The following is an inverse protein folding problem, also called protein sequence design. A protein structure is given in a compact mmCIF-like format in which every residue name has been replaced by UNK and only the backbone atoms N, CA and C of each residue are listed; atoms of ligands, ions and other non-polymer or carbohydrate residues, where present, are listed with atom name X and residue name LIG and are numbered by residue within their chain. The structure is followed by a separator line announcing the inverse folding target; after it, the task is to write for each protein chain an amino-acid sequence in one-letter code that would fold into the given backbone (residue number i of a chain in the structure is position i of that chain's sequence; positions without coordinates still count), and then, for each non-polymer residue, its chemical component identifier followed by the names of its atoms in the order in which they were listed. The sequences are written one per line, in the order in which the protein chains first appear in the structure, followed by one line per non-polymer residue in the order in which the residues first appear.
data_IF_574584493606
#
_entry.id   IF_574584493606
#
_cell.length_a   1.000
_cell.length_b   1.000
_cell.length_c   1.000
_cell.angle_alpha   90.00
_cell.angle_beta   90.00
_cell.angle_gamma   90.00
#
_symmetry.space_group_name_H-M   'P 1'
#
loop_
_entity.id
_entity.type
_entity.pdbx_description
1 polymer ?
#
# COMPACT_ATOMS: atom_id res chain seq x y z
N UNK A 1 -1.68 -9.42 4.40
CA UNK A 1 -0.90 -8.77 2.82
C UNK A 1 -0.02 -8.96 2.26
N UNK A 2 1.39 -9.81 2.98
CA UNK A 2 2.27 -10.36 2.24
C UNK A 2 2.06 -11.72 1.51
N UNK A 3 0.57 -12.48 1.89
CA UNK A 3 0.35 -14.17 1.11
C UNK A 3 0.26 -13.95 -0.46
N UNK A 4 -0.07 -12.63 -0.94
CA UNK A 4 0.31 -12.04 -2.21
C UNK A 4 1.17 -12.64 -2.68
N UNK A 5 2.61 -11.64 -2.23
CA UNK A 5 3.82 -12.05 -2.40
C UNK A 5 4.04 -13.42 -2.53
N UNK A 6 4.05 -13.68 -1.15
CA UNK A 6 4.66 -15.24 -1.36
C UNK A 6 4.25 -16.28 -2.60
N UNK A 7 2.65 -16.00 -2.91
CA UNK A 7 1.75 -16.61 -4.04
C UNK A 7 2.70 -16.11 -5.22
N UNK A 8 2.42 -15.12 -5.62
CA UNK A 8 3.13 -14.65 -6.55
C UNK A 8 4.96 -15.54 -6.75
N UNK A 9 5.93 -14.97 -5.85
CA UNK A 9 6.87 -15.69 -6.03
C UNK A 9 7.07 -17.27 -6.39
N UNK A 10 6.00 -18.15 -6.15
CA UNK A 10 5.97 -19.80 -6.04
C UNK A 10 5.53 -19.67 -7.77
N UNK A 11 4.82 -18.49 -8.22
CA UNK A 11 4.91 -18.71 -9.68
C UNK A 11 5.87 -17.96 -10.71
N UNK A 12 6.35 -17.08 -10.39
CA UNK A 12 6.87 -16.02 -11.02
C UNK A 12 8.64 -15.77 -10.98
N UNK A 13 8.72 -16.20 -9.75
CA UNK A 13 10.43 -15.89 -9.40
C UNK A 13 11.54 -17.22 -9.89
N UNK A 14 12.45 -17.37 -10.10
CA UNK A 14 13.19 -18.14 -10.21
C UNK A 14 14.51 -18.58 -8.84
N UNK A 15 14.08 -17.99 -7.88
CA UNK A 15 14.75 -18.44 -6.68
C UNK A 15 14.63 -19.92 -5.77
N UNK A 16 15.93 -20.02 -5.64
CA UNK A 16 16.35 -21.41 -5.10
C UNK A 16 15.72 -21.97 -3.92
N UNK A 17 15.46 -20.95 -3.06
CA UNK A 17 14.76 -21.24 -2.16
C UNK A 17 14.14 -20.30 -0.94
N UNK A 18 12.85 -20.24 -0.59
CA UNK A 18 11.91 -18.75 0.34
C UNK A 18 11.42 -19.37 1.59
N UNK A 19 11.69 -18.65 2.45
CA UNK A 19 11.62 -18.63 3.88
C UNK A 19 10.62 -17.86 4.28
N UNK A 20 9.61 -18.42 4.46
CA UNK A 20 8.02 -17.80 4.94
C UNK A 20 8.43 -17.98 6.69
N UNK A 21 9.20 -16.63 7.01
CA UNK A 21 9.15 -16.27 8.50
C UNK A 21 8.55 -15.84 8.99
N UNK A 22 6.90 -16.34 10.01
CA UNK A 22 6.55 -15.76 10.88
C UNK A 22 6.20 -15.93 12.28
N UNK A 23 5.32 -15.15 13.21
CA UNK A 23 5.19 -15.71 14.82
C UNK A 23 4.01 -16.39 14.00
N UNK A 24 2.85 -16.88 13.22
CA UNK A 24 1.77 -17.23 12.83
C UNK A 24 2.06 -18.54 12.16
N UNK A 25 2.95 -19.59 13.09
CA UNK A 25 3.32 -20.76 12.52
C UNK A 25 1.67 -21.27 11.77
N UNK A 26 0.59 -21.87 12.09
CA UNK A 26 -0.74 -22.17 11.62
C UNK A 26 -1.31 -21.59 9.94
N UNK A 27 -1.27 -20.22 10.23
CA UNK A 27 -1.04 -19.55 8.75
C UNK A 27 -0.18 -19.65 7.83
N UNK A 28 1.21 -19.23 8.51
CA UNK A 28 2.26 -19.45 7.14
C UNK A 28 2.36 -20.61 6.95
N UNK A 29 2.38 -22.12 7.71
CA UNK A 29 2.54 -23.13 7.22
C UNK A 29 1.44 -23.56 6.17
N UNK A 30 -0.24 -23.33 6.40
CA UNK A 30 -1.15 -23.28 5.68
C UNK A 30 -0.69 -22.55 4.29
N UNK A 31 -0.40 -21.50 4.40
CA UNK A 31 -0.09 -20.93 3.21
C UNK A 31 1.02 -21.67 2.47
N UNK A 32 2.38 -21.95 2.95
CA UNK A 32 3.06 -22.88 2.51
C UNK A 32 2.69 -23.91 1.73
N UNK A 33 1.74 -24.88 2.27
CA UNK A 33 1.38 -26.29 1.59
C UNK A 33 0.28 -26.14 0.62
N UNK A 34 -0.01 -24.63 0.70
CA UNK A 34 -1.31 -24.25 -0.38
C UNK A 34 -0.51 -24.04 -1.96
N UNK A 35 1.02 -23.91 -1.84
CA UNK A 35 1.46 -23.74 -3.06
C UNK A 35 2.19 -24.91 -3.67
N UNK A 36 2.44 -25.87 -3.24
CA UNK A 36 2.81 -27.26 -3.52
C UNK A 36 4.59 -27.19 -4.79
N UNK A 37 4.97 -26.12 -3.65
CA UNK A 37 6.26 -25.84 -4.14
C UNK A 37 7.42 -26.04 -2.90
N UNK A 38 8.51 -27.43 -3.10
CA UNK A 38 9.46 -27.53 -2.50
C UNK A 38 10.36 -26.64 -2.10
N UNK A 39 10.39 -25.40 -2.76
CA UNK A 39 11.59 -23.94 -2.58
C UNK A 39 10.77 -23.62 -1.50
N UNK A 40 9.62 -23.96 -1.03
CA UNK A 40 8.73 -22.98 0.01
C UNK A 40 9.10 -23.63 1.44
N UNK A 41 9.27 -22.94 2.55
CA UNK A 41 9.44 -23.53 3.92
C UNK A 41 8.76 -22.00 4.51
N UNK A 42 8.30 -22.86 6.00
CA UNK A 42 8.15 -21.92 7.17
C UNK A 42 9.29 -22.29 7.84
N UNK A 43 9.18 -21.04 9.19
CA UNK A 43 10.28 -21.03 9.67
C UNK A 43 9.83 -19.75 11.06
N UNK A 44 9.70 -20.61 12.48
CA UNK A 44 9.32 -19.33 13.19
C UNK A 44 10.51 -18.40 13.42
N UNK A 45 9.63 -16.83 13.73
CA UNK A 45 10.65 -15.76 14.18
C UNK A 45 9.55 -14.84 14.86
N UNK A 46 10.24 -14.42 15.73
CA UNK A 46 9.83 -13.44 17.01
C UNK A 46 10.46 -11.85 16.76
N UNK A 47 9.82 -11.22 15.85
CA UNK A 47 9.92 -9.66 15.19
C UNK A 47 10.03 -9.02 16.54
N UNK A 48 9.76 -9.48 17.70
CA UNK A 48 10.77 -8.09 18.97
C UNK A 48 11.96 -8.92 19.22
N UNK A 49 12.67 -9.89 18.83
CA UNK A 49 13.88 -9.85 19.08
C UNK A 49 14.91 -10.01 17.42
N UNK A 50 15.64 -8.84 17.14
CA UNK A 50 16.05 -8.77 16.30
C UNK A 50 16.92 -9.36 16.28
N UNK A 51 17.81 -10.46 17.03
CA UNK A 51 18.66 -11.48 16.61
C UNK A 51 18.24 -12.37 16.34
N UNK A 52 16.65 -12.48 16.35
CA UNK A 52 16.11 -13.91 15.84
C UNK A 52 15.50 -13.76 14.51
N UNK A 53 15.19 -12.79 13.98
CA UNK A 53 14.87 -11.49 12.57
C UNK A 53 17.12 -12.06 11.65
N UNK A 54 18.00 -11.43 12.73
CA UNK A 54 19.08 -11.81 12.29
C UNK A 54 19.45 -13.00 11.26
N UNK A 55 18.72 -14.37 12.72
CA UNK A 55 18.99 -15.24 12.54
C UNK A 55 18.13 -15.75 11.22
N UNK A 56 17.19 -15.59 10.97
CA UNK A 56 16.29 -15.89 9.55
C UNK A 56 17.25 -15.19 8.12
N UNK A 57 17.60 -14.57 7.96
CA UNK A 57 18.07 -13.85 7.41
C UNK A 57 19.64 -14.15 6.95
N UNK A 58 20.29 -14.79 7.62
CA UNK A 58 21.63 -15.22 7.77
C UNK A 58 21.29 -16.63 6.52
N UNK A 59 22.39 -15.29 5.40
CA UNK A 59 22.65 -16.43 4.01
C UNK A 59 21.64 -16.25 3.15
N UNK A 60 20.34 -15.38 3.18
CA UNK A 60 19.40 -14.89 2.45
C UNK A 60 20.33 -14.10 1.36
N UNK A 61 19.97 -13.78 -0.08
CA UNK A 61 20.10 -12.80 -0.92
C UNK A 61 19.00 -11.72 -0.87
N UNK A 62 18.45 -12.36 -0.45
CA UNK A 62 16.46 -11.27 -0.67
C UNK A 62 16.21 -11.35 0.51
N UNK A 63 14.95 -10.57 1.03
CA UNK A 63 14.26 -10.19 1.96
C UNK A 63 13.18 -9.42 1.81
N UNK A 64 11.81 -9.48 1.69
CA UNK A 64 10.48 -9.09 2.11
C UNK A 64 10.52 -8.58 3.63
N UNK A 65 10.20 -7.19 3.72
CA UNK A 65 9.82 -6.33 5.17
C UNK A 65 8.11 -6.68 4.63
N UNK A 66 7.45 -7.32 5.54
CA UNK A 66 5.76 -7.03 5.77
C UNK A 66 5.20 -7.08 6.89
N UNK A 67 5.73 -7.20 8.38
CA UNK A 67 5.68 -6.89 9.35
C UNK A 67 5.08 -5.54 10.02
N UNK A 68 4.64 -5.33 11.10
CA UNK A 68 3.59 -4.26 11.25
C UNK A 68 5.04 -3.54 11.79
N UNK A 69 4.78 -2.19 11.69
CA UNK A 69 5.64 -1.29 11.57
C UNK A 69 6.19 -0.81 13.26
N UNK A 70 5.54 -1.45 14.01
CA UNK A 70 6.41 -1.62 15.64
C UNK A 70 7.58 -2.33 15.75
N UNK A 71 7.94 -3.39 14.48
CA UNK A 71 8.94 -4.06 14.82
C UNK A 71 9.96 -3.41 13.19
N UNK A 72 9.48 -2.43 12.49
CA UNK A 72 10.49 -1.80 11.71
C UNK A 72 11.81 -1.49 12.25
N UNK A 73 12.29 -1.32 13.43
CA UNK A 73 13.56 -0.51 14.14
C UNK A 73 14.60 -1.89 14.01
N UNK A 74 13.69 -3.08 14.42
CA UNK A 74 14.50 -4.74 14.68
C UNK A 74 14.67 -4.66 13.38
N UNK A 75 13.88 -4.97 12.67
CA UNK A 75 14.06 -5.38 10.98
C UNK A 75 15.16 -4.85 10.48
N UNK A 76 15.41 -3.54 10.18
CA UNK A 76 16.45 -2.60 9.76
C UNK A 76 17.43 -2.75 10.27
N UNK A 77 17.70 -2.88 11.81
CA UNK A 77 19.15 -3.30 12.31
C UNK A 77 19.64 -4.36 11.77
N UNK A 78 18.65 -5.59 11.79
CA UNK A 78 19.09 -6.82 11.84
C UNK A 78 19.44 -6.95 10.30
N UNK A 79 18.98 -6.34 9.32
CA UNK A 79 19.42 -6.08 7.98
C UNK A 79 20.80 -5.72 7.92
N UNK A 80 20.91 -4.32 8.73
CA UNK A 80 22.73 -3.74 8.68
C UNK A 80 22.95 -4.53 9.29
N UNK A 81 23.28 -5.46 10.29
CA UNK A 81 24.01 -6.30 10.95
C UNK A 81 24.48 -7.80 9.98
N UNK A 82 22.91 -8.14 9.50
CA UNK A 82 23.66 -9.34 8.26
C UNK A 82 24.31 -8.90 6.65
N UNK A 83 24.33 -7.78 6.06
CA UNK A 83 24.53 -6.65 5.12
C UNK A 83 24.55 -7.84 3.81
N UNK A 84 24.72 -7.31 2.97
CA UNK A 84 24.63 -7.46 1.15
C UNK A 84 23.29 -8.25 1.15
N UNK A 85 22.28 -7.51 1.55
CA UNK A 85 20.94 -7.88 1.18
C UNK A 85 20.26 -6.73 0.20
N UNK A 86 19.85 -7.06 -0.83
CA UNK A 86 18.56 -6.77 -1.27
C UNK A 86 16.90 -6.81 -1.27
N UNK A 87 16.16 -5.84 -0.59
CA UNK A 87 15.28 -5.78 -0.08
C UNK A 87 14.10 -4.91 -0.71
N UNK A 88 12.91 -5.29 0.05
CA UNK A 88 11.65 -4.10 -0.07
C UNK A 88 10.87 -3.94 0.78
N UNK A 89 10.59 -3.07 1.18
CA UNK A 89 9.85 -2.51 2.63
C UNK A 89 8.54 -2.33 2.52
N UNK A 90 7.34 -3.12 3.05
CA UNK A 90 5.93 -2.31 3.38
C UNK A 90 6.04 -0.96 3.77
N UNK A 91 6.74 -0.68 4.80
CA UNK A 91 6.26 0.34 5.84
C UNK A 91 6.44 1.88 4.98
N UNK A 92 5.83 2.60 5.75
CA UNK A 92 6.24 3.99 4.70
C UNK A 92 5.40 5.00 5.84
N UNK A 93 6.42 4.88 7.18
CA UNK A 93 6.48 5.81 8.17
C UNK A 93 7.83 5.89 8.39
N UNK A 94 7.81 7.60 9.35
CA UNK A 94 9.50 8.07 9.78
C UNK A 94 10.24 8.40 8.56
N UNK A 95 9.85 8.27 7.36
CA UNK A 95 10.40 8.26 6.15
C UNK A 95 12.31 9.46 6.12
N UNK A 96 11.96 10.46 7.28
CA UNK A 96 13.47 11.00 7.45
C UNK A 96 14.07 10.27 8.27
N UNK A 97 13.85 9.20 9.12
CA UNK A 97 14.51 8.18 9.71
C UNK A 97 14.72 6.84 9.18
N UNK A 98 14.37 6.75 8.41
CA UNK A 98 14.22 5.68 8.00
C UNK A 98 15.46 5.92 6.81
N UNK A 99 14.97 6.95 5.71
CA UNK A 99 16.13 7.57 4.74
C UNK A 99 17.24 7.81 5.15
N UNK A 100 17.49 8.10 6.63
CA UNK A 100 18.98 8.58 7.09
C UNK A 100 19.70 7.51 7.23
N UNK A 101 19.24 6.42 7.39
CA UNK A 101 19.87 5.10 8.21
C UNK A 101 20.78 4.78 6.17
N UNK A 102 20.43 5.55 5.03
CA UNK A 102 20.39 4.72 3.74
C UNK A 102 22.25 4.60 3.48
N UNK A 103 23.07 5.48 4.40
CA UNK A 103 24.41 5.46 3.74
C UNK A 103 24.75 4.24 4.88
N UNK A 104 24.57 4.16 5.85
CA UNK A 104 24.88 3.15 6.92
C UNK A 104 24.72 1.37 6.42
N UNK A 105 23.59 1.69 5.52
CA UNK A 105 23.05 0.28 4.78
C UNK A 105 23.71 -0.04 3.62
N UNK A 106 24.06 1.18 2.45
CA UNK A 106 24.78 1.39 1.47
C UNK A 106 26.09 0.49 1.90
N UNK A 107 27.10 1.11 3.14
CA UNK A 107 28.05 0.43 3.54
C UNK A 107 28.49 -0.93 3.65
N UNK A 108 27.28 -1.31 4.62
CA UNK A 108 26.87 -2.86 4.73
C UNK A 108 26.40 -4.15 3.30
N UNK A 109 26.59 -3.27 2.44
CA UNK A 109 26.22 -3.49 1.21
C UNK A 109 24.90 -4.12 0.53
N UNK A 110 23.51 -3.28 1.50
CA UNK A 110 22.40 -3.55 1.39
C UNK A 110 21.80 -2.50 0.37
N UNK A 111 20.13 -2.94 -0.26
CA UNK A 111 19.95 -2.31 -0.93
C UNK A 111 18.58 -2.57 -0.72
N UNK A 112 17.47 -1.15 -0.31
CA UNK A 112 16.65 -1.53 0.66
C UNK A 112 15.33 -0.50 -0.37
N UNK A 113 14.35 -0.72 -0.92
CA UNK A 113 13.25 -0.04 -1.58
C UNK A 113 12.11 0.02 -0.54
N UNK A 114 12.19 0.99 0.23
CA UNK A 114 11.39 1.33 1.06
C UNK A 114 10.25 2.07 1.09
N UNK A 115 8.99 1.84 1.75
CA UNK A 115 7.56 2.18 1.16
C UNK A 115 7.18 1.43 0.05
N UNK A 116 6.97 0.60 0.26
CA UNK A 116 6.45 -0.19 -1.66
C UNK A 116 5.39 -0.81 -1.21
N UNK A 117 4.65 -1.83 -2.19
CA UNK A 117 3.33 -2.38 -1.79
C UNK A 117 2.31 -1.72 -2.80
N UNK A 118 1.38 -1.09 -2.19
CA UNK A 118 0.42 -0.32 -2.85
C UNK A 118 0.60 1.03 -3.04
N UNK A 119 1.47 1.47 -2.16
CA UNK A 119 2.13 2.68 -2.73
C UNK A 119 3.36 2.88 -3.93
N UNK A 120 3.90 1.77 -4.43
CA UNK A 120 4.61 1.85 -5.43
C UNK A 120 3.40 1.80 -6.88
N UNK A 121 2.44 1.34 -6.70
CA UNK A 121 1.64 1.21 -8.10
C UNK A 121 0.80 2.80 -8.35
N UNK A 122 0.42 3.20 -6.58
CA UNK A 122 0.32 4.96 -6.77
C UNK A 122 0.76 6.08 -7.17
N UNK A 123 2.19 5.90 -7.04
CA UNK A 123 3.86 6.48 -7.89
C UNK A 123 3.73 6.40 -9.19
N UNK A 124 3.70 4.69 -9.36
CA UNK A 124 3.84 4.95 -10.70
C UNK A 124 2.48 5.17 -11.64
N UNK A 125 1.56 5.06 -11.02
CA UNK A 125 -0.10 5.18 -12.07
C UNK A 125 -0.01 7.36 -11.99
N UNK A 126 0.64 7.80 -10.93
CA UNK A 126 1.11 9.26 -10.93
C UNK A 126 2.12 9.39 -11.86
N UNK A 127 3.55 8.62 -11.99
CA UNK A 127 4.31 9.30 -13.35
C UNK A 127 3.46 8.81 -14.74
N UNK A 128 2.80 7.56 -14.77
CA UNK A 128 2.20 7.28 -16.78
C UNK A 128 1.23 8.25 -16.49
N UNK A 129 0.66 8.96 -15.86
CA UNK A 129 -0.68 9.68 -16.33
C UNK A 129 -0.25 11.09 -16.07
N UNK A 130 1.27 11.74 -15.34
CA UNK A 130 2.46 13.27 -15.64
C UNK A 130 2.01 12.71 -16.97
N UNK A 131 2.93 11.72 -17.75
CA UNK A 131 3.34 11.83 -18.62
C UNK A 131 2.65 12.08 -20.08
N UNK A 132 1.40 12.39 -20.05
CA UNK A 132 0.41 12.75 -20.68
C UNK A 132 0.26 14.39 -20.78
N UNK A 133 1.10 14.77 -20.11
CA UNK A 133 0.87 16.47 -20.02
C UNK A 133 2.55 17.03 -20.59
N UNK A 134 2.59 18.42 -20.90
CA UNK A 134 3.08 19.26 -21.30
C UNK A 134 3.65 19.74 -19.92
N UNK A 135 2.74 20.22 -19.24
CA UNK A 135 2.90 21.12 -17.44
C UNK A 135 1.91 20.09 -17.05
N UNK A 136 1.63 20.19 -15.51
CA UNK A 136 0.79 19.81 -14.75
C UNK A 136 0.13 20.67 -14.03
N UNK A 137 -1.08 20.80 -13.63
CA UNK A 137 -1.43 21.72 -12.03
C UNK A 137 -2.30 21.03 -11.64
N UNK A 138 -2.48 20.07 -11.53
CA UNK A 138 -3.30 18.95 -10.16
C UNK A 138 -3.04 17.58 -10.68
N UNK A 139 -2.50 16.64 -9.21
CA UNK A 139 -2.24 15.62 -9.45
C UNK A 139 -3.30 14.46 -8.55
N UNK A 140 -4.18 14.13 -8.22
CA UNK A 140 -5.16 13.58 -7.29
C UNK A 140 -4.93 11.92 -7.41
N UNK A 141 -4.39 11.55 -6.22
CA UNK A 141 -4.27 9.93 -5.71
C UNK A 141 -5.32 9.25 -5.17
N UNK A 142 -5.97 8.25 -5.72
CA UNK A 142 -7.45 7.77 -5.25
C UNK A 142 -6.86 6.51 -4.68
N UNK A 143 -7.01 6.46 -3.36
CA UNK A 143 -7.20 4.66 -2.82
C UNK A 143 -8.60 4.31 -2.36
N UNK A 144 -8.91 3.68 -3.58
CA UNK A 144 -10.23 3.14 -3.30
C UNK A 144 -10.39 2.00 -2.75
N UNK A 145 -10.86 2.00 -1.32
CA UNK A 145 -10.67 1.01 -0.29
C UNK A 145 -11.81 0.29 0.01
N UNK A 146 -12.51 -0.71 -0.99
CA UNK A 146 -14.26 -1.05 -1.11
C UNK A 146 -13.69 -2.71 -0.09
N UNK A 147 -14.00 -2.46 1.16
CA UNK A 147 -13.91 -3.36 2.25
C UNK A 147 -14.97 -3.69 3.54
N UNK A 148 -15.51 -4.26 3.81
CA UNK A 148 -17.11 -4.39 5.19
C UNK A 148 -15.62 -3.90 6.17
N UNK A 149 -16.31 -3.65 7.06
CA UNK A 149 -15.67 -3.59 8.81
C UNK A 149 -15.87 -4.94 9.51
N UNK A 150 -16.89 -5.69 8.57
CA UNK A 150 -17.32 -7.35 9.34
C UNK A 150 -15.74 -7.84 8.55
N UNK A 151 -15.08 -7.61 7.96
CA UNK A 151 -14.21 -7.95 6.67
C UNK A 151 -13.02 -7.51 7.07
N UNK A 152 -12.56 -7.19 8.50
CA UNK A 152 -11.17 -6.17 8.54
C UNK A 152 -9.97 -7.59 8.88
N UNK A 153 -8.99 -6.48 9.11
CA UNK A 153 -7.80 -7.06 9.81
C UNK A 153 -7.03 -6.13 11.12
N UNK A 154 -6.21 -6.15 11.98
CA UNK A 154 -6.16 -5.62 13.00
C UNK A 154 -5.01 -4.57 12.07
N UNK A 155 -4.56 -4.47 11.88
CA UNK A 155 -3.65 -3.33 10.98
C UNK A 155 -4.28 -2.52 10.18
N UNK A 156 -5.50 -2.81 9.35
CA UNK A 156 -6.26 -2.44 8.85
C UNK A 156 -7.19 -0.96 9.32
N UNK A 157 -7.66 -1.91 10.34
CA UNK A 157 -8.61 -1.17 11.95
C UNK A 157 -7.84 -0.02 12.59
N UNK A 158 -6.36 -0.16 12.81
CA UNK A 158 -5.29 0.88 12.92
C UNK A 158 -4.83 1.87 11.85
N UNK A 159 -4.99 1.46 10.37
CA UNK A 159 -4.72 2.22 9.81
C UNK A 159 -6.14 3.66 9.58
N UNK A 160 -7.32 2.87 9.30
CA UNK A 160 -8.55 3.55 9.25
C UNK A 160 -8.08 4.56 10.36
N UNK A 161 -8.42 4.23 11.74
CA UNK A 161 -8.69 5.15 12.62
C UNK A 161 -7.74 5.97 12.56
N UNK A 162 -6.67 6.16 12.26
CA UNK A 162 -5.10 6.79 12.51
C UNK A 162 -5.47 7.66 11.46
N UNK A 163 -5.89 7.31 10.07
CA UNK A 163 -6.33 8.08 8.99
C UNK A 163 -7.07 9.34 9.19
N UNK A 164 -8.13 8.89 10.16
CA UNK A 164 -9.46 9.64 10.76
C UNK A 164 -9.42 10.53 12.22
N UNK A 165 -8.35 10.10 12.50
CA UNK A 165 -7.98 11.03 14.24
C UNK A 165 -7.27 12.10 14.21
N UNK A 166 -8.48 12.84 14.58
CA UNK A 166 -8.57 14.60 14.69
C UNK A 166 -7.01 14.93 14.87
N UNK A 167 -6.15 14.30 15.59
CA UNK A 167 -4.67 14.46 16.17
C UNK A 167 -3.72 14.26 15.21
N UNK A 168 -4.16 13.68 14.18
CA UNK A 168 -2.47 13.19 13.31
C UNK A 168 -2.38 14.14 12.22
N UNK A 169 -1.05 15.09 11.82
CA UNK A 169 -0.75 16.30 11.61
C UNK A 169 -0.65 15.85 9.92
N UNK A 170 0.02 14.81 9.38
CA UNK A 170 0.43 13.68 8.12
C UNK A 170 -0.31 13.91 7.03
N UNK A 171 -1.79 14.43 7.24
CA UNK A 171 -2.97 14.75 6.20
C UNK A 171 -2.12 15.72 5.41
N UNK A 172 -1.83 15.58 4.24
CA UNK A 172 -0.72 16.81 3.29
C UNK A 172 -1.43 16.88 2.66
N UNK A 173 -1.22 18.21 1.53
CA UNK A 173 -0.72 18.67 0.16
C UNK A 173 0.31 18.99 -0.25
N UNK A 174 0.34 19.07 -0.94
CA UNK A 174 1.63 19.75 -1.52
C UNK A 174 0.78 20.64 -2.74
N UNK A 175 1.68 21.98 -2.53
CA UNK A 175 0.87 23.18 -3.28
C UNK A 175 2.20 24.27 -3.80
N UNK A 176 2.42 24.79 -4.47
CA UNK A 176 3.63 25.60 -5.30
C UNK A 176 4.80 25.64 -4.64
N UNK A 177 5.47 24.10 -3.90
CA UNK A 177 7.19 23.91 -3.67
C UNK A 177 6.98 23.88 -1.95
N UNK A 178 5.36 23.58 -1.85
CA UNK A 178 5.48 23.85 -0.33
C UNK A 178 4.90 22.66 0.22
N UNK A 179 4.76 21.52 1.56
CA UNK A 179 3.80 21.15 2.22
C UNK A 179 3.00 21.26 2.83
N UNK A 180 1.86 21.16 2.93
CA UNK A 180 0.78 22.18 4.00
C UNK A 180 0.23 20.87 4.20
N UNK A 181 0.65 20.35 5.54
CA UNK A 181 0.04 19.75 6.72
C UNK A 181 -0.94 20.08 7.52
N UNK A 182 -1.43 19.51 8.47
CA UNK A 182 -2.80 19.73 9.37
C UNK A 182 -3.83 19.59 8.59
N UNK A 183 -4.32 18.86 7.80
CA UNK A 183 -5.41 19.58 6.72
C UNK A 183 -6.79 18.25 7.92
N UNK A 184 -8.06 18.59 8.24
CA UNK A 184 -8.93 17.94 9.07
C UNK A 184 -9.34 16.91 8.40
N UNK A 185 -9.39 15.52 9.48
CA UNK A 185 -10.31 14.40 9.26
C UNK A 185 -11.59 15.15 8.00
N UNK A 186 -11.85 13.97 6.98
CA UNK A 186 -12.89 14.63 6.59
C UNK A 186 -12.70 15.98 5.40
N UNK A 187 -11.53 16.75 5.46
CA UNK A 187 -11.88 17.31 4.70
C UNK A 187 -10.97 17.68 3.24
N UNK A 188 -11.66 18.80 2.49
CA UNK A 188 -11.19 18.84 0.62
C UNK A 188 -11.96 17.91 -0.22
N UNK A 189 -13.27 17.36 0.40
CA UNK A 189 -14.18 16.50 0.01
C UNK A 189 -14.11 16.99 -1.33
N UNK A 190 -14.35 15.55 -2.10
CA UNK A 190 -14.04 15.79 -3.64
C UNK A 190 -15.24 14.29 -3.98
N UNK A 191 -15.71 14.55 -4.66
CA UNK A 191 -16.79 13.52 -5.77
C UNK A 191 -16.09 13.07 -6.78
N UNK A 192 -15.83 11.48 -6.48
CA UNK A 192 -14.81 10.83 -7.78
C UNK A 192 -15.77 9.33 -8.25
N UNK A 193 -15.90 8.87 -9.71
CA UNK A 193 -16.33 7.90 -9.97
C UNK A 193 -15.30 6.94 -10.23
N UNK A 194 -15.55 5.63 -9.12
CA UNK A 194 -14.59 4.83 -9.31
C UNK A 194 -15.38 3.79 -10.77
N UNK A 195 -14.52 2.83 -11.19
CA UNK A 195 -15.13 1.62 -12.09
C UNK A 195 -16.39 0.71 -10.70
N UNK A 196 -17.27 0.14 -11.41
CA UNK A 196 -17.69 -0.80 -10.34
C UNK A 196 -16.84 -1.68 -9.94
N UNK A 197 -16.90 -2.05 -8.69
CA UNK A 197 -18.25 -2.23 -7.86
C UNK A 197 -18.53 -0.93 -7.07
N UNK A 198 -16.94 -0.13 -6.76
CA UNK A 198 -17.21 0.70 -6.18
C UNK A 198 -18.49 1.85 -6.48
N UNK A 199 -18.30 2.48 -7.45
CA UNK A 199 -18.98 3.57 -8.32
C UNK A 199 -18.28 4.69 -7.63
N UNK A 200 -19.54 5.70 -7.36
CA UNK A 200 -19.47 7.31 -7.28
C UNK A 200 -19.70 7.46 -5.55
N UNK A 201 -18.05 8.21 -5.28
CA UNK A 201 -18.23 8.07 -3.89
C UNK A 201 -17.72 9.86 -3.44
N UNK A 202 -17.68 10.06 -2.35
CA UNK A 202 -17.07 11.37 -2.04
C UNK A 202 -15.88 10.63 -0.88
N UNK A 203 -14.80 11.83 -1.68
CA UNK A 203 -13.62 11.30 -1.03
C UNK A 203 -12.95 11.97 -0.42
N UNK A 204 -12.21 12.18 0.67
CA UNK A 204 -11.29 13.01 1.33
C UNK A 204 -10.03 13.13 1.42
N UNK A 205 -9.42 13.93 1.61
CA UNK A 205 -7.61 13.42 2.18
C UNK A 205 -7.62 12.29 3.05
N UNK A 206 -6.46 12.31 3.32
CA UNK A 206 -6.21 10.93 4.16
C UNK A 206 -4.49 11.13 4.46
N UNK A 207 -3.57 10.62 5.47
CA UNK A 207 -2.78 10.51 5.81
C UNK A 207 -1.55 9.49 4.44
N UNK A 208 -1.14 9.90 3.99
CA UNK A 208 -0.69 9.32 3.12
C UNK A 208 0.53 10.09 2.61
N UNK A 209 1.98 9.58 2.07
CA UNK A 209 3.15 10.23 1.46
C UNK A 209 3.26 10.63 0.07
N UNK A 210 2.60 10.22 -0.70
CA UNK A 210 2.40 10.72 -2.32
C UNK A 210 2.71 12.43 -2.34
N UNK A 211 1.71 13.18 -1.23
CA UNK A 211 1.98 14.88 -1.56
C UNK A 211 3.90 15.03 -0.95
N UNK A 212 4.34 14.64 0.16
CA UNK A 212 5.52 14.39 0.36
C UNK A 212 6.58 13.83 -0.53
N UNK A 213 6.16 13.11 -1.35
CA UNK A 213 7.53 12.05 -1.40
C UNK A 213 7.67 12.36 -3.20
N UNK A 214 6.23 12.28 -3.81
CA UNK A 214 6.19 12.49 -5.54
C UNK A 214 6.26 13.76 -5.92
N UNK A 215 6.39 15.14 -5.52
CA UNK A 215 7.09 16.17 -5.91
C UNK A 215 8.85 15.87 -5.86
N UNK A 216 9.49 14.97 -5.59
CA UNK A 216 10.81 14.59 -5.95
C UNK A 216 10.79 13.58 -7.00
N UNK A 217 9.84 12.99 -7.61
CA UNK A 217 9.83 12.11 -8.64
C UNK A 217 9.96 13.31 -10.12
N UNK A 218 11.23 12.33 -10.82
CA UNK A 218 11.78 13.20 -11.75
C UNK A 218 10.44 13.57 -12.86
N UNK A 219 9.85 13.33 -13.27
CA UNK A 219 8.27 13.72 -14.07
C UNK A 219 8.00 14.79 -13.40
N UNK A 220 7.11 14.59 -12.39
CA UNK A 220 6.40 15.62 -11.61
C UNK A 220 7.65 17.03 -11.44
N UNK A 221 9.12 17.03 -10.91
CA UNK A 221 10.00 18.23 -11.77
C UNK A 221 9.93 18.49 -13.06
N UNK A 222 9.79 17.63 -14.26
CA UNK A 222 10.09 17.61 -15.29
C UNK A 222 8.24 18.80 -16.05
N UNK A 223 7.46 18.23 -15.59
CA UNK A 223 6.09 18.71 -15.90
C UNK A 223 5.34 19.87 -14.79
N UNK A 224 6.73 20.47 -13.75
CA UNK A 224 6.28 21.40 -13.30
C UNK A 224 4.72 21.37 -12.69
N UNK A 225 4.87 20.41 -11.65
CA UNK A 225 3.36 20.16 -10.99
C UNK A 225 3.34 21.17 -10.07
N UNK A 226 2.20 21.52 -10.24
CA UNK A 226 1.74 22.70 -9.16
C UNK A 226 1.38 22.26 -8.09
N UNK A 227 0.32 21.25 -7.58
CA UNK A 227 -0.34 20.32 -6.79
C UNK A 227 -0.52 18.89 -6.61
N UNK A 228 -0.36 18.57 -5.62
CA UNK A 228 -0.47 17.27 -5.24
C UNK A 228 -1.21 16.76 -3.58
N UNK A 229 -2.27 15.96 -4.06
CA UNK A 229 -3.25 15.69 -2.90
C UNK A 229 -3.81 13.80 -2.95
N UNK A 230 -3.34 13.29 -2.26
CA UNK A 230 -4.13 11.65 -1.67
C UNK A 230 -5.60 11.85 -0.77
N UNK A 231 -6.14 10.80 -1.86
CA UNK A 231 -7.59 10.96 -0.80
C UNK A 231 -8.06 9.69 -0.73
N UNK A 232 -8.63 9.22 0.25
CA UNK A 232 -9.23 7.75 0.46
C UNK A 232 -10.71 7.76 0.18
N UNK A 233 -11.34 6.64 -0.53
CA UNK A 233 -12.28 6.59 -0.27
C UNK A 233 -12.75 4.77 0.25
N UNK A 234 -13.58 4.68 1.08
CA UNK A 234 -13.60 3.53 2.08
C UNK A 234 -15.14 3.19 2.07
N UNK A 235 -15.61 1.54 2.20
CA UNK A 235 -16.77 1.36 2.40
C UNK A 235 -17.70 2.17 3.62
N UNK A 236 -18.73 2.41 2.98
CA UNK A 236 -19.81 3.09 3.70
C UNK A 236 -20.13 2.44 5.36
N UNK A 237 -19.61 1.22 5.66
CA UNK A 237 -19.47 0.79 7.02
C UNK A 237 -18.39 1.25 7.65
N UNK A 238 -17.08 1.60 6.78
CA UNK A 238 -16.00 2.18 8.00
C UNK A 238 -16.22 3.92 7.84
N UNK A 239 -17.23 5.09 6.76
CA UNK A 239 -17.17 5.91 6.90
C UNK A 239 -18.35 6.30 8.09
N UNK A 240 -19.36 5.16 8.34
CA UNK A 240 -20.21 5.24 9.55
C UNK A 240 -19.83 5.23 10.65
N UNK A 241 -18.81 3.91 10.80
CA UNK A 241 -17.68 3.77 12.00
C UNK A 241 -17.23 5.09 12.90
N UNK A 242 -16.44 5.56 11.28
CA UNK A 242 -15.77 6.65 11.85
C UNK A 242 -16.25 8.20 12.39
N UNK A 243 -17.19 8.32 11.50
CA UNK A 243 -18.57 9.75 11.57
C UNK A 243 -18.79 9.36 12.87
N UNK A 244 -19.38 8.25 13.95
CA UNK A 244 -19.90 7.91 14.89
C UNK A 244 -18.93 7.87 16.11
N UNK A 245 -17.43 7.73 15.83
CA UNK A 245 -16.30 8.03 16.80
C UNK A 245 -16.10 9.45 17.19
N UNK A 246 -16.60 10.16 15.95
CA UNK A 246 -15.88 11.46 15.90
C UNK A 246 -17.39 12.02 16.32
N UNK A 247 -18.28 11.79 16.27
CA UNK A 247 -19.73 12.64 16.56
C UNK A 247 -20.49 11.88 18.35
N UNK A 248 -19.50 11.24 18.56
CA UNK A 248 -18.94 10.73 19.75
C UNK A 248 -18.30 11.56 20.65
N UNK A 249 -17.54 12.20 20.30
CA UNK A 249 -16.29 13.11 21.03
C UNK A 249 -14.96 11.85 20.95
N UNK A 250 -15.19 10.69 20.74
CA UNK A 250 -14.29 9.74 21.40
C UNK A 250 -13.30 10.06 21.15
N UNK A 251 -12.40 10.56 20.40
CA UNK A 251 -11.08 11.10 19.65
C UNK A 251 -10.07 12.10 20.80
N UNK A 252 -11.24 13.01 20.97
CA UNK A 252 -10.82 14.19 22.12
C UNK A 252 -11.05 13.96 23.36
N UNK A 253 -11.93 12.77 23.93
CA UNK A 253 -12.15 13.13 25.59
C UNK A 253 -11.08 12.33 26.25
N UNK A 254 -11.10 12.58 27.33
CA UNK A 254 -9.85 12.15 28.47
C UNK A 254 -10.25 10.43 29.00
N UNK A 255 -11.02 9.82 27.73
CA UNK A 255 -11.65 8.44 28.41
C UNK A 255 -13.12 8.57 29.10
N UNK A 256 -13.91 7.36 29.46
CA UNK A 256 -15.38 7.05 29.93
C UNK A 256 -15.23 6.50 31.04
N UNK A 257 -15.74 7.00 32.25
CA UNK A 257 -16.15 6.33 33.50
C UNK A 257 -16.92 4.44 33.37
N UNK A 258 -16.33 3.28 32.94
CA UNK A 258 -17.42 2.32 33.41
C UNK A 258 -17.25 1.51 34.49
N UNK A 259 -18.40 1.27 35.29
CA UNK A 259 -18.07 0.48 36.99
C UNK A 259 -17.10 1.03 37.65
N UNK A 260 -16.43 2.22 37.30
CA UNK A 260 -15.70 3.04 38.19
C UNK A 260 -13.68 2.65 37.61
N UNK A 261 -13.91 2.06 36.28
CA UNK A 261 -12.52 2.02 35.26
C UNK A 261 -12.95 3.09 34.53
N UNK A 262 -11.49 4.12 34.07
CA UNK A 262 -11.75 4.83 32.80
C UNK A 262 -11.05 3.85 31.90
N UNK A 263 -12.16 3.80 30.27
CA UNK A 263 -11.59 3.46 29.01
C UNK A 263 -11.37 4.40 28.17
N UNK A 264 -10.52 4.27 27.28
CA UNK A 264 -10.87 4.52 26.17
C UNK A 264 -11.58 4.29 25.45
N UNK A 265 -12.70 4.95 25.19
CA UNK A 265 -13.91 4.27 23.56
C UNK A 265 -12.86 4.18 22.22
N UNK A 266 -12.39 5.18 21.97
CA UNK A 266 -11.38 4.45 20.53
C UNK A 266 -11.13 3.27 20.65
N UNK A 267 -10.24 2.81 21.62
CA UNK A 267 -9.40 1.24 22.37
C UNK A 267 -10.51 0.50 22.34
N UNK A 268 -11.46 0.84 22.90
CA UNK A 268 -12.63 -0.47 23.50
C UNK A 268 -13.48 -0.48 22.16
N UNK A 269 -13.61 0.25 21.08
CA UNK A 269 -14.13 0.03 19.89
C UNK A 269 -13.47 -0.87 18.52
N UNK A 270 -12.24 -0.38 18.54
CA UNK A 270 -11.20 -1.14 17.93
C UNK A 270 -10.90 -2.50 18.41
N UNK A 271 -10.65 -2.40 19.33
CA UNK A 271 -10.20 -4.13 20.24
C UNK A 271 -11.47 -4.87 19.53
N UNK A 272 -12.92 -4.52 19.84
CA UNK A 272 -14.18 -5.37 19.54
C UNK A 272 -13.90 -5.66 17.62
N UNK A 273 -13.69 -4.39 17.32
CA UNK A 273 -13.93 -5.15 15.67
C UNK A 273 -12.70 -5.71 14.98
N UNK A 274 -11.49 -5.66 15.77
CA UNK A 274 -10.07 -6.32 15.62
C UNK A 274 -10.43 -8.01 16.07
N UNK A 275 -10.97 -8.38 16.97
CA UNK A 275 -11.37 -9.39 17.45
C UNK A 275 -12.74 -10.06 16.49
N UNK A 276 -13.26 -9.37 16.25
CA UNK A 276 -14.19 -9.73 15.18
C UNK A 276 -13.56 -10.15 13.95
N UNK A 277 -12.77 -9.24 13.41
CA UNK A 277 -12.36 -9.69 12.02
C UNK A 277 -11.29 -11.34 12.13
N UNK A 278 -10.37 -10.97 13.46
CA UNK A 278 -9.64 -12.09 13.18
C UNK A 278 -10.24 -13.37 13.97
N UNK A 279 -11.74 -13.61 14.17
CA UNK A 279 -12.31 -14.71 14.37
C UNK A 279 -12.58 -15.10 12.53
N UNK A 280 -12.92 -14.27 11.53
CA UNK A 280 -12.99 -14.26 10.46
C UNK A 280 -11.95 -14.74 9.52
N UNK A 281 -10.91 -14.27 9.68
CA UNK A 281 -9.46 -13.92 9.33
C UNK A 281 -9.35 -15.78 9.63
N UNK A 282 -9.78 -16.23 10.31
CA UNK A 282 -9.41 -17.64 10.25
C UNK A 282 -9.83 -19.04 9.18
N UNK A 283 -11.11 -18.66 8.99
CA UNK A 283 -11.68 -18.76 7.87
C UNK A 283 -11.56 -19.17 6.87
N UNK A 284 -10.83 -19.80 5.86
CA UNK A 284 -9.88 -20.19 4.94
C UNK A 284 -11.36 -21.22 4.16
N UNK A 285 -11.42 -20.77 3.04
CA UNK A 285 -12.47 -20.83 2.22
C UNK A 285 -12.27 -21.01 0.86
N UNK A 286 -12.46 -21.84 -0.13
CA UNK A 286 -12.62 -21.59 -1.69
C UNK A 286 -13.02 -20.45 -2.55
N UNK A 287 -12.87 -19.75 -3.16
CA UNK A 287 -13.21 -18.57 -3.68
C UNK A 287 -15.05 -18.28 -4.06
N UNK A 288 -15.20 -19.04 -4.23
CA UNK A 288 -17.05 -18.88 -4.32
C UNK A 288 -17.70 -18.96 -3.18
N UNK A 289 -16.88 -19.37 -2.08
CA UNK A 289 -17.19 -19.19 -0.59
C UNK A 289 -16.65 -18.03 -0.13
N UNK A 290 -15.71 -17.38 -0.84
CA UNK A 290 -15.32 -15.92 0.06
C UNK A 290 -16.79 -14.82 -0.17
N UNK A 291 -17.39 -14.87 -1.07
CA UNK A 291 -18.31 -13.82 -1.25
C UNK A 291 -19.33 -14.10 -1.01
N UNK A 292 -20.13 -15.37 -0.11
CA UNK A 292 -21.36 -16.50 0.03
C UNK A 292 -22.38 -15.66 0.87
N UNK A 293 -22.19 -14.81 1.24
CA UNK A 293 -23.39 -13.91 2.73
C UNK A 293 -23.63 -12.65 1.78
N UNK A 294 -23.01 -12.05 1.21
CA UNK A 294 -22.95 -10.64 0.59
C UNK A 294 -22.75 -10.19 -0.96
N UNK A 295 -23.57 -9.70 -1.46
CA UNK A 295 -23.76 -9.49 -3.13
C UNK A 295 -22.04 -8.81 -3.40
N UNK A 296 -21.32 -8.80 -2.84
CA UNK A 296 -20.20 -8.06 -2.36
C UNK A 296 -19.13 -9.16 -2.78
N UNK A 297 -18.12 -8.06 -3.24
CA UNK A 297 -16.59 -8.68 -3.48
C UNK A 297 -15.23 -7.62 -3.09
N UNK A 298 -14.97 -7.65 -1.92
CA UNK A 298 -13.53 -6.77 -1.55
C UNK A 298 -12.80 -6.45 -2.98
N UNK A 299 -12.70 -5.13 -3.13
CA UNK A 299 -12.19 -4.69 -4.19
C UNK A 299 -11.34 -3.40 -3.71
N UNK A 300 -10.14 -3.37 -4.21
CA UNK A 300 -9.38 -2.13 -4.35
C UNK A 300 -8.85 -1.84 -6.16
N UNK A 301 -9.58 -0.17 -5.91
CA UNK A 301 -9.35 0.27 -7.33
C UNK A 301 -8.71 1.64 -6.70
N UNK A 302 -6.86 1.85 -7.50
CA UNK A 302 -6.06 2.61 -6.91
C UNK A 302 -6.37 3.74 -8.22
N UNK A 303 -6.38 5.38 -8.03
CA UNK A 303 -6.59 5.79 -9.55
C UNK A 303 -5.62 6.90 -8.96
N UNK A 304 -5.33 7.77 -10.46
CA UNK A 304 -4.94 8.92 -10.76
C UNK A 304 -5.41 9.88 -11.44
N UNK A 305 -6.25 11.29 -10.90
CA UNK A 305 -6.48 11.97 -11.92
C UNK A 305 -5.71 12.89 -11.80
N UNK A 306 -5.56 13.31 -12.88
CA UNK A 306 -4.05 14.20 -13.60
C UNK A 306 -4.67 15.75 -14.19
N UNK A 307 -4.77 17.15 -14.09
CA UNK A 307 -5.06 18.01 -15.31
C UNK A 307 -4.06 19.04 -15.18
N UNK A 308 -3.37 18.87 -16.33
CA UNK A 308 -2.36 20.19 -16.92
C UNK A 308 -2.87 20.39 -18.19
N UNK A 309 -1.77 21.15 -18.77
CA UNK A 309 -1.62 21.04 -20.58
C UNK A 309 -1.41 20.70 -21.28
N UNK A 310 -1.97 20.21 -22.09
CA UNK A 310 -1.44 19.31 -23.20
C UNK A 310 -1.74 19.52 -24.81
N UNK A 311 -0.72 19.84 -25.59
CA UNK A 311 -0.63 20.08 -27.00
C UNK A 311 -1.56 21.43 -27.12
N UNK A 312 -1.30 22.17 -25.81
CA UNK A 312 -1.80 23.80 -25.94
C UNK A 312 -2.89 24.07 -25.16
N UNK A 313 -4.05 23.34 -24.53
CA UNK A 313 -4.85 23.55 -24.16
C UNK A 313 -4.90 22.53 -22.66
N UNK A 314 -6.18 22.92 -21.97
CA UNK A 314 -5.91 22.47 -20.22
C UNK A 314 -6.77 21.05 -20.72
N UNK A 315 -6.35 19.68 -20.30
CA UNK A 315 -7.21 18.40 -20.01
C UNK A 315 -6.79 17.76 -19.25
N UNK A 316 -7.50 16.73 -18.89
CA UNK A 316 -7.82 15.60 -17.86
C UNK A 316 -7.30 14.22 -18.22
N UNK A 317 -6.39 13.50 -17.35
CA UNK A 317 -5.79 12.25 -17.49
C UNK A 317 -6.74 11.69 -16.46
N UNK A 318 -7.43 10.36 -16.76
CA UNK A 318 -8.26 9.10 -15.34
C UNK A 318 -7.59 8.16 -15.66
N UNK A 319 -6.28 7.61 -14.41
CA UNK A 319 -6.15 5.94 -14.78
C UNK A 319 -7.04 5.74 -13.48
N UNK A 320 -7.25 4.13 -13.90
CA UNK A 320 -7.72 3.03 -12.66
C UNK A 320 -6.44 1.71 -12.59
N UNK A 321 -6.27 1.67 -11.56
CA UNK A 321 -5.11 0.19 -11.56
C UNK A 321 -6.18 -1.22 -10.36
N UNK A 322 -6.82 -1.86 -11.52
CA UNK A 322 -7.60 -2.94 -10.53
C UNK A 322 -7.20 -4.34 -9.97
N UNK A 323 -7.41 -4.78 -9.07
CA UNK A 323 -6.80 -5.98 -8.80
C UNK A 323 -7.42 -6.86 -9.29
N UNK A 324 -6.72 -8.15 -9.78
CA UNK A 324 -8.01 -9.33 -9.71
C UNK A 324 -8.60 -9.78 -8.83
N UNK A 325 -9.52 -10.51 -9.21
CA UNK A 325 -10.57 -11.36 -8.22
C UNK A 325 -10.91 -12.62 -9.01
N UNK A 326 -10.68 -13.59 -8.44
CA UNK A 326 -9.83 -14.55 -7.66
C UNK A 326 -8.24 -14.27 -8.04
N UNK A 327 -7.72 -14.24 -7.28
CA UNK A 327 -5.76 -14.73 -7.61
C UNK A 327 -5.02 -15.58 -7.39
N UNK A 328 -5.87 -16.49 -5.97
CA UNK A 328 -4.98 -17.67 -5.49
C UNK A 328 -5.16 -18.61 -6.39
N UNK A 329 -5.27 -18.84 -8.16
CA UNK A 329 -5.75 -20.02 -8.38
C UNK A 329 -7.05 -21.00 -8.22
N UNK A 330 -7.72 -20.46 -7.25
CA UNK A 330 -8.88 -21.57 -6.91
C UNK A 330 -8.64 -22.18 -5.43
N UNK A 331 -7.10 -22.19 -5.07
CA UNK A 331 -6.66 -22.34 -3.67
C UNK A 331 -7.68 -21.59 -2.67
N UNK A 332 -8.19 -22.55 -1.71
CA UNK A 332 -8.41 -22.14 -0.34
C UNK A 332 -8.22 -21.11 0.69
N UNK A 333 -8.23 -19.86 0.63
CA UNK A 333 -7.71 -18.70 0.90
C UNK A 333 -8.33 -18.13 2.26
N UNK A 334 -8.38 -16.81 2.67
CA UNK A 334 -8.88 -16.14 3.12
C UNK A 334 -9.46 -14.54 2.92
N UNK A 335 -10.40 -13.86 2.80
CA UNK A 335 -10.85 -12.81 2.19
C UNK A 335 -9.74 -12.27 2.23
N UNK A 336 -9.16 -11.78 3.52
CA UNK A 336 -7.95 -10.68 3.44
C UNK A 336 -6.97 -10.91 2.87
N UNK A 337 -6.42 -12.46 2.55
CA UNK A 337 -5.40 -12.86 1.96
C UNK A 337 -5.52 -12.54 0.31
N UNK A 338 -6.64 -12.90 -0.36
CA UNK A 338 -7.41 -12.43 -1.35
C UNK A 338 -7.28 -11.14 -1.26
N UNK A 339 -7.72 -10.36 -1.15
CA UNK A 339 -8.15 -8.77 -0.71
C UNK A 339 -6.75 -8.18 -1.02
N UNK A 340 -5.77 -8.72 -0.23
CA UNK A 340 -4.24 -8.20 0.13
C UNK A 340 -3.13 -8.24 -0.99
N UNK A 341 -3.66 -8.76 -2.45
CA UNK A 341 -2.53 -8.90 -3.66
C UNK A 341 -2.59 -7.83 -4.20
N UNK A 342 -3.37 -6.49 -4.08
CA UNK A 342 -2.94 -5.10 -4.56
C UNK A 342 -1.69 -4.73 -3.42
N UNK A 343 -1.21 -5.41 -2.33
CA UNK A 343 -0.28 -4.88 -1.84
C UNK A 343 0.86 -6.07 -1.67
N UNK A 344 0.80 -7.46 -1.93
CA UNK A 344 1.69 -8.44 -1.89
C UNK A 344 2.46 -8.71 -3.02
N UNK A 345 1.85 -8.29 -4.05
CA UNK A 345 2.17 -8.53 -5.45
C UNK A 345 3.24 -7.51 -6.26
N UNK A 346 2.91 -6.38 -5.58
CA UNK A 346 4.38 -4.83 -6.08
C UNK A 346 5.36 -5.41 -5.19
N UNK A 347 5.03 -5.81 -3.93
CA UNK A 347 6.42 -6.51 -3.40
C UNK A 347 7.19 -7.31 -3.82
N UNK A 348 6.56 -8.71 -4.36
CA UNK A 348 6.71 -9.73 -5.37
C UNK A 348 7.36 -8.82 -6.59
N UNK A 349 6.91 -7.97 -7.31
CA UNK A 349 7.55 -7.57 -8.83
C UNK A 349 8.60 -6.44 -8.48
N UNK A 350 8.38 -5.96 -7.41
CA UNK A 350 9.94 -4.82 -7.39
C UNK A 350 10.74 -5.50 -6.74
N UNK A 351 10.69 -6.71 -6.26
CA UNK A 351 11.54 -7.71 -5.80
C UNK A 351 12.42 -8.30 -6.91
N UNK A 352 11.64 -8.67 -7.68
CA UNK A 352 11.92 -9.31 -8.88
C UNK A 352 12.88 -8.57 -9.85
N UNK A 353 12.79 -7.25 -10.11
CA UNK A 353 12.93 -6.32 -10.75
C UNK A 353 14.66 -5.60 -9.60
N UNK A 354 14.80 -6.02 -8.88
CA UNK A 354 15.86 -5.52 -8.16
C UNK A 354 16.70 -7.13 -8.60
N UNK A 355 16.44 -7.80 -8.30
CA UNK A 355 16.87 -9.24 -8.52
C UNK A 355 17.97 -9.05 -10.07
N UNK A 356 16.76 -8.53 -11.07
CA UNK A 356 17.41 -8.76 -11.90
C UNK A 356 18.07 -7.35 -12.37
N UNK A 357 18.07 -6.68 -11.92
CA UNK A 357 19.12 -5.27 -11.78
C UNK A 357 18.38 -4.82 -12.82
N UNK A 358 16.97 -4.21 -13.17
CA UNK A 358 15.97 -3.17 -13.46
C UNK A 358 15.93 -2.28 -12.47
N UNK A 359 16.25 -2.50 -11.06
CA UNK A 359 16.78 -1.14 -10.54
C UNK A 359 17.70 -1.65 -9.65
N UNK A 360 18.66 -0.82 -9.60
CA UNK A 360 19.93 -0.84 -9.14
C UNK A 360 20.54 0.09 -8.14
N UNK A 361 19.70 0.04 -6.98
CA UNK A 361 20.15 1.17 -6.13
C UNK A 361 21.02 0.73 -4.91
N UNK A 362 21.95 1.65 -4.12
CA UNK A 362 22.35 1.49 -2.52
C UNK A 362 21.45 1.94 -1.58
N UNK A 363 21.76 1.47 -0.38
CA UNK A 363 21.09 2.07 0.43
C UNK A 363 20.11 1.93 0.56
N UNK A 364 19.10 2.40 1.22
CA UNK A 364 17.37 2.72 1.09
C UNK A 364 16.75 4.32 0.46
N UNK A 365 16.07 3.40 -0.45
CA UNK A 365 15.15 4.43 -1.26
C UNK A 365 14.38 4.37 -1.39
N UNK A 366 13.28 5.25 -2.48
CA UNK A 366 11.78 5.19 -2.20
C UNK A 366 11.33 5.18 -4.13
N UNK A 367 10.46 4.76 -4.56
CA UNK A 367 10.57 4.60 -5.73
C UNK A 367 10.30 6.00 -6.91
N UNK A 368 10.16 6.74 -5.99
CA UNK A 368 10.22 8.73 -6.53
C UNK A 368 11.25 8.80 -7.33
N UNK A 369 12.19 8.12 -6.78
CA UNK A 369 13.90 8.21 -6.75
C UNK A 369 14.99 7.02 -6.73
N UNK A 370 14.18 5.92 -7.77
CA UNK A 370 14.29 4.22 -7.55
C UNK A 370 15.20 4.51 -8.97
N UNK A 371 14.43 5.52 -10.17
CA UNK A 371 14.79 4.89 -11.81
C UNK A 371 14.10 3.89 -12.22
N UNK A 372 12.45 3.59 -11.03
CA UNK A 372 11.93 2.67 -11.74
C UNK A 372 11.05 3.17 -13.37
N UNK A 373 11.30 2.40 -13.99
CA UNK A 373 10.50 2.20 -15.32
C UNK A 373 8.88 1.83 -14.94
N UNK A 374 8.01 2.79 -15.53
CA UNK A 374 6.52 2.54 -14.55
C UNK A 374 5.80 1.77 -15.67
N UNK A 375 6.27 1.59 -16.87
CA UNK A 375 5.88 0.95 -18.00
C UNK A 375 5.87 -0.57 -17.83
N UNK A 376 7.10 -0.84 -17.55
CA UNK A 376 7.09 -2.15 -17.19
C UNK A 376 7.10 -2.61 -16.21
N UNK A 377 7.20 -1.47 -15.09
CA UNK A 377 6.17 -2.34 -13.76
C UNK A 377 4.43 -2.26 -14.22
N UNK A 378 4.13 -1.35 -14.93
CA UNK A 378 2.42 -2.36 -14.97
C UNK A 378 2.35 -3.56 -15.84
N UNK A 379 3.32 -3.70 -16.78
CA UNK A 379 3.74 -4.90 -17.83
C UNK A 379 3.51 -6.05 -17.08
N UNK A 380 4.67 -5.78 -15.99
CA UNK A 380 4.71 -7.30 -14.74
C UNK A 380 3.27 -7.06 -14.03
N UNK A 381 2.72 -6.13 -13.60
CA UNK A 381 1.25 -6.48 -13.22
C UNK A 381 0.43 -6.89 -13.98
N UNK A 382 0.13 -6.64 -15.19
CA UNK A 382 -1.07 -7.33 -16.04
C UNK A 382 -0.47 -8.23 -16.64
N UNK A 383 0.44 -9.00 -16.39
CA UNK A 383 0.69 -10.15 -16.91
C UNK A 383 0.29 -11.54 -15.41
N UNK A 384 0.11 -10.72 -14.71
CA UNK A 384 -0.19 -11.31 -12.97
C UNK A 384 -1.43 -10.93 -12.73
N UNK A 385 -2.49 -10.50 -14.11
CA UNK A 385 -4.10 -10.38 -14.43
C UNK A 385 -4.37 -8.50 -13.29
N UNK A 386 -3.77 -8.08 -12.93
CA UNK A 386 -4.26 -6.55 -12.74
C UNK A 386 -4.44 -6.09 -14.09
N UNK A 387 -5.19 -5.05 -13.94
CA UNK A 387 -5.69 -4.09 -15.12
C UNK A 387 -5.40 -2.84 -14.87
N UNK A 388 -4.43 -1.98 -15.69
CA UNK A 388 -4.56 -1.05 -15.68
C UNK A 388 -5.34 0.01 -17.10
N UNK A 389 -6.47 0.85 -16.58
CA UNK A 389 -7.10 1.43 -17.49
C UNK A 389 -7.51 2.72 -17.34
N UNK A 390 -6.77 3.13 -19.17
CA UNK A 390 -6.87 4.72 -19.02
C UNK A 390 -8.55 4.84 -19.35
N UNK A 391 -9.36 5.75 -18.75
CA UNK A 391 -10.40 5.97 -18.72
C UNK A 391 -10.90 7.07 -19.78
N UNK A 392 -9.52 8.06 -19.30
CA UNK A 392 -9.83 9.25 -19.92
C UNK A 392 -7.96 9.98 -20.43
N UNK A 393 -7.37 10.11 -21.47
CA UNK A 393 -6.56 10.55 -21.60
C UNK A 393 -6.53 11.94 -22.20
N UNK A 394 -5.77 13.31 -22.50
CA UNK A 394 -5.59 14.21 -23.37
C UNK A 394 -5.94 13.65 -24.56
N UNK A 395 -6.46 15.18 -25.42
CA UNK A 395 -6.57 14.78 -27.23
C UNK A 395 -5.23 15.42 -27.73
N UNK A 396 -4.65 14.56 -28.23
CA UNK A 396 -2.95 14.79 -28.35
C UNK A 396 -3.37 15.68 -29.96
N UNK A 397 -4.70 16.32 -30.69
CA UNK A 397 -5.19 16.32 -31.68
C UNK A 397 -4.44 17.79 -31.79
N UNK A 398 -3.15 18.53 -32.26
CA UNK A 398 -2.80 19.91 -32.11
C UNK A 398 -3.99 20.75 -33.35
N UNK A 399 -4.40 21.89 -32.52
CA UNK A 399 -5.54 22.45 -33.59
C UNK A 399 -5.00 22.96 -34.85
N UNK A 400 -5.28 22.75 -35.77
CA UNK A 400 -5.60 23.51 -37.04
C UNK A 400 -4.43 25.05 -37.08
N UNK A 401 -3.68 25.00 -36.86
CA UNK A 401 -3.38 27.17 -37.29
C UNK A 401 -3.95 27.35 -38.39
N UNK A 402 -5.03 28.31 -38.27
CA UNK A 402 -5.84 28.71 -39.43
C UNK A 402 -5.17 30.21 -39.62
#
# INVERSE_FOLDING_TARGET
MTSGCVYDLSQTSDFDEVVVADADEENARRLVDTLDDDRFRFEPVDATDADDIERVLEGADYVVNGLPYQFEENVLDAMERVGDLTGVDLNAFDFDEVLGRSEAFAEAGNSLWFANGGLVSTIALGMVACEEFDDVADVNFYWGMWRLLTQTTPGLTDTVTYEHDPNVDERAKWENGDVIDDLPAFSEAREFEFPEPIGRENTYVISHPEPITFPEAPVAQEKNVDRIITRGAWHDEWKDYERTLHAANAFETDGVEVDGQEVDPVEVMQDQIKAEGLARESEWKPPEELSPETEWTPQTILSAEVTGSAAGSDDRAVFHFEQPFPFFDGNDITMMREYGCYVGVPLSVTLQLMAEGAVDEDGIFITETSGLDADRYFEEMEARGFDLVAEQTPDQTVPAQD
#
